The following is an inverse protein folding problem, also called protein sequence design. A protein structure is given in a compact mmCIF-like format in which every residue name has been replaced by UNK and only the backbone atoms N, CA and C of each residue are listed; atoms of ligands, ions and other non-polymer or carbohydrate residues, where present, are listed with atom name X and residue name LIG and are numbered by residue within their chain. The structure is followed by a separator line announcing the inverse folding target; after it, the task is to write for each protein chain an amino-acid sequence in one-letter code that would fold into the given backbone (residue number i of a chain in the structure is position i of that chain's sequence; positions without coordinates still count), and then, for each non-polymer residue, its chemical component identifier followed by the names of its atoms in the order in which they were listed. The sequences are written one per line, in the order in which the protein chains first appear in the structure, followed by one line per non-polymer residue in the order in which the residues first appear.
data_IF_720221170512
#
_entry.id   IF_720221170512
#
_cell.length_a   1.000
_cell.length_b   1.000
_cell.length_c   1.000
_cell.angle_alpha   90.00
_cell.angle_beta   90.00
_cell.angle_gamma   90.00
#
_symmetry.space_group_name_H-M   'P 1'
#
loop_
_entity.id
_entity.type
_entity.pdbx_description
1 polymer ?
#
# COMPACT_ATOMS: atom_id res chain seq x y z
N UNK A 1 -45.19 -16.07 43.09
CA UNK A 1 -44.06 -15.21 43.10
C UNK A 1 -43.28 -16.00 41.74
N UNK A 2 -42.84 -17.14 41.83
CA UNK A 2 -41.94 -17.80 41.12
C UNK A 2 -42.69 -17.96 39.75
N UNK A 3 -43.77 -17.86 39.30
CA UNK A 3 -44.33 -18.13 38.04
C UNK A 3 -44.26 -16.07 37.13
N UNK A 4 -44.36 -15.31 38.41
CA UNK A 4 -44.23 -14.08 37.74
C UNK A 4 -42.85 -14.04 37.11
N UNK A 5 -42.03 -14.43 37.92
CA UNK A 5 -40.66 -13.76 37.93
C UNK A 5 -40.35 -14.93 36.06
N UNK A 6 -40.88 -15.58 35.84
CA UNK A 6 -40.67 -16.64 34.44
C UNK A 6 -41.41 -15.79 33.74
N UNK A 7 -42.62 -15.41 33.50
CA UNK A 7 -43.44 -14.43 32.58
C UNK A 7 -42.58 -13.14 32.17
N UNK A 8 -41.91 -12.99 32.63
CA UNK A 8 -41.11 -11.13 33.37
C UNK A 8 -39.71 -11.72 32.37
N UNK A 9 -39.20 -13.03 32.22
CA UNK A 9 -37.83 -13.59 32.17
C UNK A 9 -38.18 -13.52 30.04
N UNK A 10 -39.88 -13.78 30.14
CA UNK A 10 -39.98 -14.39 28.81
C UNK A 10 -40.65 -13.13 27.71
N UNK A 11 -40.68 -12.02 28.61
CA UNK A 11 -41.71 -11.30 27.92
C UNK A 11 -40.13 -10.48 27.40
N UNK A 12 -38.57 -10.15 28.51
CA UNK A 12 -37.89 -9.45 27.32
C UNK A 12 -36.63 -10.44 26.46
N UNK A 13 -37.18 -11.67 26.10
CA UNK A 13 -36.50 -11.80 25.09
C UNK A 13 -37.36 -11.94 23.67
N UNK A 14 -38.72 -11.17 23.95
CA UNK A 14 -39.09 -10.93 22.58
C UNK A 14 -38.41 -8.98 21.67
N UNK A 15 -37.68 -8.57 22.53
CA UNK A 15 -36.96 -7.23 22.70
C UNK A 15 -35.43 -7.40 21.66
N UNK A 16 -35.51 -8.54 21.22
CA UNK A 16 -34.05 -8.84 20.56
C UNK A 16 -34.31 -8.66 19.33
N UNK A 17 -34.95 -7.53 18.47
CA UNK A 17 -34.36 -7.21 17.04
C UNK A 17 -32.72 -7.25 16.89
N UNK A 18 -32.06 -7.81 17.21
CA UNK A 18 -30.89 -7.63 16.72
C UNK A 18 -30.15 -7.69 15.33
N UNK A 19 -31.47 -8.19 14.25
CA UNK A 19 -30.74 -8.02 12.43
C UNK A 19 -31.17 -6.72 12.28
N UNK A 20 -29.92 -5.84 12.09
CA UNK A 20 -30.44 -4.59 11.18
C UNK A 20 -29.85 -4.98 9.83
N UNK A 21 -31.32 -4.89 8.85
CA UNK A 21 -30.51 -5.79 7.74
C UNK A 21 -30.24 -5.24 6.86
N UNK A 22 -29.07 -5.46 6.15
CA UNK A 22 -29.46 -4.63 4.84
C UNK A 22 -28.97 -3.34 4.44
N UNK A 23 -28.42 -2.97 5.08
CA UNK A 23 -27.86 -1.57 4.89
C UNK A 23 -26.52 -1.36 3.96
N UNK A 24 -26.17 -2.38 3.35
CA UNK A 24 -25.16 -2.52 2.49
C UNK A 24 -26.06 -1.97 1.11
N UNK A 25 -27.18 -2.07 0.61
CA UNK A 25 -28.22 -1.56 -0.64
C UNK A 25 -27.83 -0.23 -0.21
N UNK A 26 -27.77 0.45 0.58
CA UNK A 26 -28.27 2.22 1.48
C UNK A 26 -26.74 2.45 1.12
N UNK A 27 -25.70 1.63 1.63
CA UNK A 27 -24.29 2.64 1.37
C UNK A 27 -23.86 2.71 -0.17
N UNK A 28 -24.76 1.35 -0.67
CA UNK A 28 -23.92 1.19 -2.51
C UNK A 28 -24.69 2.34 -2.95
N UNK A 29 -25.74 2.74 -2.65
CA UNK A 29 -26.39 3.65 -3.31
C UNK A 29 -25.40 5.41 -3.02
N UNK A 30 -24.68 5.48 -2.23
CA UNK A 30 -23.99 6.49 -2.10
C UNK A 30 -23.07 6.67 -3.64
N UNK A 31 -22.39 5.81 -3.11
CA UNK A 31 -20.85 5.40 -4.14
C UNK A 31 -21.49 5.72 -5.66
N UNK A 32 -21.49 7.00 -5.98
CA UNK A 32 -21.52 7.44 -7.63
C UNK A 32 -20.68 7.29 -8.36
N UNK A 33 -20.83 7.09 -9.29
CA UNK A 33 -19.56 6.77 -10.60
C UNK A 33 -19.01 8.85 -10.81
N UNK A 34 -19.19 9.57 -10.72
CA UNK A 34 -19.09 10.90 -10.74
C UNK A 34 -17.70 11.16 -9.56
N UNK A 35 -18.37 11.05 -8.08
CA UNK A 35 -17.76 11.21 -7.15
C UNK A 35 -16.49 10.17 -7.14
N UNK A 36 -16.53 8.68 -7.27
CA UNK A 36 -15.39 8.16 -8.32
C UNK A 36 -14.45 8.53 -8.99
N UNK A 37 -14.60 9.44 -10.27
CA UNK A 37 -14.22 9.83 -10.85
C UNK A 37 -13.50 11.02 -10.80
N UNK A 38 -14.13 12.00 -9.36
CA UNK A 38 -13.28 13.19 -9.64
C UNK A 38 -12.11 12.68 -8.44
N UNK A 39 -12.29 11.65 -7.40
CA UNK A 39 -11.05 11.42 -6.48
C UNK A 39 -10.09 10.75 -7.72
N UNK A 40 -10.44 9.97 -8.52
CA UNK A 40 -9.47 8.97 -9.14
C UNK A 40 -8.64 10.26 -9.46
N UNK A 41 -9.42 10.92 -10.56
CA UNK A 41 -8.78 12.25 -11.71
C UNK A 41 -7.69 13.01 -10.86
N UNK A 42 -7.98 13.00 -9.15
CA UNK A 42 -6.59 13.67 -8.75
C UNK A 42 -5.34 12.98 -8.44
N UNK A 43 -6.26 11.96 -7.62
CA UNK A 43 -4.54 10.61 -7.67
C UNK A 43 -4.16 10.32 -8.82
N UNK A 44 -4.70 10.16 -10.13
CA UNK A 44 -3.91 9.77 -11.41
C UNK A 44 -3.69 10.50 -12.21
N UNK A 45 -3.43 12.15 -11.40
CA UNK A 45 -3.27 13.04 -12.36
C UNK A 45 -1.44 13.51 -12.11
N UNK A 46 -1.26 14.39 -13.41
CA UNK A 46 0.37 14.41 -13.45
C UNK A 46 1.54 15.02 -12.09
N UNK A 47 0.20 16.03 -11.59
CA UNK A 47 1.07 16.51 -10.41
C UNK A 47 0.99 15.97 -9.40
N UNK A 48 0.26 14.25 -8.81
CA UNK A 48 0.53 13.34 -8.17
C UNK A 48 1.79 12.43 -8.46
N UNK A 49 2.29 12.61 -9.92
CA UNK A 49 3.32 11.42 -10.78
C UNK A 49 3.65 10.22 -10.12
N UNK A 50 2.66 9.48 -9.56
CA UNK A 50 2.64 7.98 -9.30
C UNK A 50 2.40 7.83 -7.95
N UNK A 51 2.04 6.39 -7.80
CA UNK A 51 1.81 5.86 -6.25
C UNK A 51 2.77 4.90 -6.49
N UNK A 52 4.24 4.88 -6.88
CA UNK A 52 5.08 3.88 -6.11
C UNK A 52 5.65 4.31 -5.04
N UNK A 53 5.90 3.65 -4.37
CA UNK A 53 6.67 3.04 -2.88
C UNK A 53 7.63 3.97 -2.54
N UNK A 54 7.68 5.10 -1.54
CA UNK A 54 8.83 5.67 -1.20
C UNK A 54 9.10 7.05 -2.32
N UNK A 55 8.16 7.20 -2.95
CA UNK A 55 8.42 8.63 -4.17
C UNK A 55 7.75 9.32 -3.39
N UNK A 56 7.47 10.77 -4.14
CA UNK A 56 6.84 11.98 -3.78
C UNK A 56 5.66 12.09 -3.79
N UNK A 57 5.33 11.57 -4.96
CA UNK A 57 3.65 11.40 -5.41
C UNK A 57 2.99 10.29 -4.27
N UNK A 58 3.87 9.39 -3.87
CA UNK A 58 2.75 8.35 -2.79
C UNK A 58 2.68 9.20 -1.43
N UNK A 59 3.58 10.24 -0.84
CA UNK A 59 3.51 10.90 -0.23
C UNK A 59 2.07 12.40 -0.36
N UNK A 60 2.08 12.58 -1.79
CA UNK A 60 0.75 14.02 -1.86
C UNK A 60 -0.12 12.70 -1.87
N UNK A 61 -0.70 12.02 -2.63
CA UNK A 61 -1.56 10.86 -2.21
C UNK A 61 -1.80 10.79 -1.22
N UNK A 62 -1.18 10.14 -0.25
CA UNK A 62 -1.12 9.82 1.20
C UNK A 62 -2.05 11.57 1.89
N UNK A 63 -1.44 12.51 1.62
CA UNK A 63 -1.87 13.62 2.25
C UNK A 63 -3.32 13.98 1.71
N UNK A 64 -3.32 13.73 0.58
CA UNK A 64 -5.03 13.88 -0.21
C UNK A 64 -5.48 13.27 0.49
N UNK A 65 -5.39 11.49 0.81
CA UNK A 65 -6.56 10.60 1.66
C UNK A 65 -6.70 10.85 2.95
N UNK A 66 -5.98 11.98 3.54
CA UNK A 66 -5.81 12.47 5.24
C UNK A 66 -6.82 13.34 4.85
N UNK A 67 -6.47 13.78 4.02
CA UNK A 67 -7.30 15.42 3.69
C UNK A 67 -8.85 15.79 3.65
N UNK A 68 -9.04 13.82 2.80
CA UNK A 68 -10.59 13.84 2.62
C UNK A 68 -11.09 13.31 3.76
N UNK A 69 -10.40 11.68 4.65
CA UNK A 69 -10.83 11.73 6.18
C UNK A 69 -11.33 12.62 6.98
N UNK A 70 -10.29 14.01 7.22
CA UNK A 70 -10.37 14.75 7.84
C UNK A 70 -11.85 15.82 7.45
N UNK A 71 -11.86 16.12 6.41
CA UNK A 71 -13.49 16.76 6.03
C UNK A 71 -14.34 15.52 6.22
N UNK A 72 -14.88 14.42 6.19
CA UNK A 72 -15.24 13.09 6.31
C UNK A 72 -15.55 13.47 8.14
N UNK A 73 -14.79 13.98 8.73
CA UNK A 73 -15.01 13.83 10.36
C UNK A 73 -14.60 12.37 10.58
N UNK A 74 -13.87 11.42 10.13
CA UNK A 74 -13.29 10.12 10.29
C UNK A 74 -12.15 10.99 11.43
N UNK A 75 -11.85 9.85 12.74
CA UNK A 75 -10.37 10.20 13.63
C UNK A 75 -9.42 9.12 13.24
N UNK A 76 -8.39 9.87 13.47
CA UNK A 76 -6.91 9.03 13.09
C UNK A 76 -7.12 7.50 14.08
N UNK A 77 -6.54 6.80 12.77
CA UNK A 77 -6.50 5.24 13.01
C UNK A 77 -5.37 4.85 14.05
N UNK A 78 -4.10 5.22 13.66
CA UNK A 78 -2.67 5.44 14.43
C UNK A 78 -2.63 6.40 15.19
N UNK A 79 -2.97 5.82 16.42
CA UNK A 79 -3.50 7.12 17.73
C UNK A 79 -3.19 8.48 17.26
N UNK A 80 -2.69 9.26 17.48
CA UNK A 80 -2.96 10.56 17.24
C UNK A 80 -2.45 10.76 15.34
N UNK A 81 -2.42 10.18 14.44
CA UNK A 81 -1.81 10.24 13.42
C UNK A 81 -2.74 9.53 12.34
N UNK A 82 -3.56 10.01 11.37
CA UNK A 82 -4.14 8.98 9.99
C UNK A 82 -2.98 8.16 9.44
N UNK A 83 -2.09 8.17 9.36
CA UNK A 83 -0.93 7.70 8.29
C UNK A 83 0.06 7.20 9.65
N UNK A 84 0.37 5.51 8.84
CA UNK A 84 1.58 4.59 9.70
C UNK A 84 2.54 4.39 8.41
N UNK A 85 3.37 5.09 9.52
CA UNK A 85 4.83 4.57 8.64
C UNK A 85 5.32 3.47 9.00
N UNK A 86 6.26 3.35 8.33
CA UNK A 86 6.45 1.78 7.99
C UNK A 86 7.97 1.98 7.10
N UNK A 87 9.47 1.42 7.78
CA UNK A 87 10.59 1.26 6.72
C UNK A 87 10.11 0.83 5.50
N UNK A 88 11.10 1.29 4.63
CA UNK A 88 11.20 0.88 3.44
C UNK A 88 12.68 0.97 2.69
N UNK A 89 12.62 -0.39 1.92
CA UNK A 89 14.47 -0.48 1.40
C UNK A 89 14.29 -0.45 0.14
N UNK A 90 14.98 -0.12 -0.41
CA UNK A 90 15.39 0.31 -2.42
C UNK A 90 16.71 0.22 -2.22
N UNK A 91 16.75 -1.03 -3.54
CA UNK A 91 18.07 -1.36 -4.08
C UNK A 91 18.51 -0.64 -5.41
N UNK A 92 19.41 0.29 -5.08
CA UNK A 92 20.16 1.23 -6.18
C UNK A 92 21.31 0.67 -7.03
N UNK A 93 21.36 0.28 -8.37
CA UNK A 93 22.61 0.57 -8.98
C UNK A 93 23.46 1.35 -9.22
N UNK A 94 24.27 1.73 -8.25
CA UNK A 94 25.16 2.71 -8.43
C UNK A 94 26.50 2.37 -9.55
N UNK A 95 26.74 1.36 -9.90
CA UNK A 95 27.51 0.91 -10.52
C UNK A 95 27.91 0.02 -11.09
N UNK A 96 27.98 -0.83 -12.34
CA UNK A 96 28.75 -2.36 -12.91
C UNK A 96 29.52 -1.87 -13.90
N UNK A 97 30.51 -2.66 -14.06
CA UNK A 97 31.85 -2.87 -13.90
C UNK A 97 32.33 -4.39 -14.45
N UNK A 98 32.38 -4.57 -15.68
CA UNK A 98 32.89 -6.49 -16.11
C UNK A 98 34.17 -6.17 -16.85
N UNK A 99 35.22 -6.75 -16.83
CA UNK A 99 36.35 -6.66 -17.16
C UNK A 99 36.28 -7.99 -17.64
N UNK A 100 37.49 -8.55 -18.85
CA UNK A 100 37.32 -10.26 -18.80
C UNK A 100 38.67 -10.44 -19.30
N UNK A 101 40.07 -10.56 -18.81
CA UNK A 101 41.47 -9.77 -18.97
C UNK A 101 41.75 -8.79 -19.28
N UNK A 102 41.83 -8.39 -20.24
CA UNK A 102 42.01 -6.69 -20.44
C UNK A 102 41.22 -6.43 -21.49
N UNK A 103 39.82 -6.95 -21.61
CA UNK A 103 38.97 -6.38 -22.51
C UNK A 103 37.94 -5.71 -21.26
N UNK A 104 37.36 -4.41 -22.02
CA UNK A 104 36.45 -3.72 -20.38
C UNK A 104 34.87 -3.69 -21.29
N UNK A 105 33.80 -4.59 -20.65
CA UNK A 105 32.30 -4.63 -20.95
C UNK A 105 31.77 -3.69 -20.58
N UNK A 106 30.78 -2.41 -21.53
CA UNK A 106 30.09 -1.79 -21.19
C UNK A 106 28.56 -2.16 -20.88
N UNK A 107 28.05 -1.93 -19.67
CA UNK A 107 26.81 -2.11 -19.18
C UNK A 107 25.61 -1.95 -19.93
N UNK A 108 24.67 -2.33 -20.14
CA UNK A 108 23.76 -2.75 -20.98
C UNK A 108 23.86 -2.51 -22.53
N UNK A 109 24.71 -2.68 -22.59
CA UNK A 109 25.65 -3.01 -24.46
C UNK A 109 25.86 -4.41 -23.99
N UNK A 110 26.86 -4.75 -23.56
CA UNK A 110 27.41 -6.00 -23.52
C UNK A 110 27.01 -7.24 -22.48
N UNK A 111 26.82 -6.40 -21.85
CA UNK A 111 26.05 -7.30 -20.36
C UNK A 111 24.24 -6.61 -19.57
N UNK A 112 24.16 -6.82 -18.93
CA UNK A 112 23.00 -6.91 -17.93
C UNK A 112 22.77 -7.45 -16.80
N UNK A 113 22.40 -6.65 -15.58
CA UNK A 113 22.34 -7.21 -13.92
C UNK A 113 20.96 -7.06 -13.75
N UNK A 114 20.25 -8.48 -13.12
CA UNK A 114 19.46 -8.23 -12.37
C UNK A 114 19.49 -7.88 -11.28
N UNK A 115 18.64 -6.71 -10.50
CA UNK A 115 19.12 -5.87 -8.97
C UNK A 115 19.17 -6.75 -8.07
N UNK A 116 18.03 -8.05 -8.01
CA UNK A 116 17.89 -8.97 -6.95
C UNK A 116 18.88 -9.87 -6.84
N UNK A 117 19.96 -10.22 -8.05
CA UNK A 117 20.78 -11.03 -7.96
C UNK A 117 22.06 -10.21 -8.02
N UNK A 118 22.32 -9.25 -7.92
CA UNK A 118 23.51 -8.41 -8.15
C UNK A 118 24.27 -8.20 -6.84
N UNK A 119 25.45 -8.66 -6.61
CA UNK A 119 26.58 -8.90 -5.89
C UNK A 119 26.90 -7.61 -5.44
N UNK A 120 26.20 -6.81 -3.82
CA UNK A 120 27.10 -5.86 -3.70
C UNK A 120 29.17 -6.04 -3.37
N UNK A 121 29.88 -5.79 -4.44
CA UNK A 121 31.07 -6.42 -4.17
C UNK A 121 31.79 -6.74 -5.23
N UNK A 122 33.04 -6.79 -5.44
CA UNK A 122 34.05 -7.10 -6.50
C UNK A 122 34.25 -8.44 -6.59
N UNK A 123 34.03 -8.93 -7.52
CA UNK A 123 34.11 -10.72 -7.92
C UNK A 123 35.17 -10.93 -8.49
N UNK A 124 36.47 -11.18 -8.36
CA UNK A 124 37.82 -11.53 -8.93
C UNK A 124 37.53 -13.34 -9.06
N UNK A 125 37.60 -13.59 -10.24
CA UNK A 125 37.86 -15.05 -10.43
C UNK A 125 39.18 -14.83 -11.56
N UNK A 126 39.95 -15.87 -11.12
CA UNK A 126 41.01 -16.51 -11.89
C UNK A 126 40.65 -17.82 -12.67
N UNK A 127 40.06 -17.85 -13.51
CA UNK A 127 39.94 -19.56 -14.15
C UNK A 127 40.96 -20.17 -15.28
N UNK A 128 41.61 -21.27 -14.63
CA UNK A 128 41.64 -22.12 -15.36
C UNK A 128 43.30 -22.00 -15.62
N UNK A 129 44.13 -22.26 -15.28
CA UNK A 129 45.64 -22.82 -16.24
C UNK A 129 45.09 -23.90 -16.54
N UNK A 130 44.98 -23.77 -18.19
CA UNK A 130 44.52 -25.15 -19.39
C UNK A 130 46.34 -25.05 -19.43
N UNK A 131 46.69 -26.88 -19.01
CA UNK A 131 48.24 -26.97 -19.51
C UNK A 131 48.08 -27.34 -20.71
#
# INVERSE_FOLDING_TARGET
MKKIVLIVCVLTTVTVFAQKGNDAAKFASTITQKDLKEQLSIIASAEFEGRETATEGQKKAAAYIESQFKKFGLLPGNGNSYQQVYPVYQDELKSASLKIYNANFAFNNHFSLMLNNAINGNVNTSAFNLL
#
